data_IF_240145256490
#
_entry.id   IF_240145256490
#
_cell.length_a   1.000
_cell.length_b   1.000
_cell.length_c   1.000
_cell.angle_alpha   90.00
_cell.angle_beta   90.00
_cell.angle_gamma   90.00
#
_symmetry.space_group_name_H-M   'P 1'
#
loop_
_entity.id
_entity.type
_entity.pdbx_description
1 polymer ?
#
# COMPACT_ATOMS: atom_id res chain seq x y z
N UNK A 1 55.38 16.88 17.09
CA UNK A 1 54.24 17.42 16.50
C UNK A 1 54.09 16.30 15.52
N UNK A 2 53.03 15.31 15.87
CA UNK A 2 52.18 14.18 15.04
C UNK A 2 51.17 14.65 13.88
N UNK A 3 51.63 14.73 12.51
CA UNK A 3 51.03 14.98 11.39
C UNK A 3 49.56 14.42 11.30
N UNK A 4 48.66 15.18 11.04
CA UNK A 4 47.40 14.79 11.27
C UNK A 4 46.85 15.10 9.70
N UNK A 5 47.49 14.70 8.88
CA UNK A 5 47.22 14.82 7.58
C UNK A 5 47.03 12.80 7.13
N UNK A 6 46.64 11.99 8.05
CA UNK A 6 46.14 11.07 6.99
C UNK A 6 44.59 10.44 7.56
N UNK A 7 44.00 11.51 7.92
CA UNK A 7 42.63 10.95 8.57
C UNK A 7 41.54 11.02 6.69
N UNK A 8 42.30 11.91 5.90
CA UNK A 8 41.12 12.74 4.95
C UNK A 8 41.31 11.84 3.55
N UNK A 9 41.96 10.72 2.99
CA UNK A 9 42.11 10.08 2.12
C UNK A 9 41.28 8.82 1.94
N UNK A 10 40.01 9.20 1.74
CA UNK A 10 39.18 7.77 1.11
C UNK A 10 38.51 8.96 0.56
N UNK A 11 38.73 8.63 -0.96
CA UNK A 11 37.76 9.41 -1.75
C UNK A 11 36.40 8.33 -1.96
N UNK A 12 35.17 9.74 -1.65
CA UNK A 12 33.81 8.92 -1.28
C UNK A 12 33.70 8.01 -2.44
N UNK A 13 33.32 7.10 -2.13
CA UNK A 13 33.00 5.89 -3.24
C UNK A 13 31.73 6.90 -3.87
N UNK A 14 31.80 6.93 -5.53
CA UNK A 14 31.32 7.55 -6.17
C UNK A 14 29.49 6.46 -5.67
N UNK A 15 28.45 7.57 -5.13
CA UNK A 15 27.27 7.13 -4.60
C UNK A 15 26.98 6.76 -6.21
N UNK A 16 26.36 5.59 -6.23
CA UNK A 16 25.22 4.94 -7.04
C UNK A 16 24.56 6.12 -7.17
N UNK A 17 24.36 6.64 -8.31
CA UNK A 17 23.44 7.80 -8.36
C UNK A 17 21.99 6.84 -8.99
N UNK A 18 21.35 6.65 -8.02
CA UNK A 18 20.14 5.71 -7.94
C UNK A 18 19.37 7.22 -9.55
N UNK A 19 18.77 6.66 -10.34
CA UNK A 19 17.84 7.30 -11.57
C UNK A 19 17.34 8.22 -10.95
N UNK A 20 16.97 9.46 -11.37
CA UNK A 20 16.09 10.42 -10.71
C UNK A 20 14.67 9.73 -11.42
N UNK A 21 13.73 9.95 -10.30
CA UNK A 21 12.38 9.81 -10.38
C UNK A 21 11.83 10.67 -11.34
N UNK A 22 11.40 10.34 -12.57
CA UNK A 22 10.54 10.68 -13.58
C UNK A 22 9.38 11.04 -13.08
N UNK A 23 8.75 12.41 -12.82
CA UNK A 23 7.37 12.57 -12.80
C UNK A 23 6.52 12.75 -13.90
N UNK A 24 5.48 11.72 -14.47
CA UNK A 24 4.70 12.16 -15.25
C UNK A 24 3.39 12.53 -15.13
N UNK A 25 2.48 13.33 -15.70
CA UNK A 25 1.32 13.67 -15.95
C UNK A 25 0.09 12.84 -16.44
N UNK A 26 -0.40 12.36 -15.69
CA UNK A 26 -1.42 11.23 -16.29
C UNK A 26 -3.11 11.90 -16.22
N UNK A 27 -4.04 11.44 -16.92
CA UNK A 27 -5.36 12.01 -16.80
C UNK A 27 -6.14 10.53 -15.92
N UNK A 28 -6.64 11.00 -14.98
CA UNK A 28 -7.39 10.54 -13.79
C UNK A 28 -8.42 9.08 -14.52
N UNK A 29 -8.46 9.36 -15.40
CA UNK A 29 -9.78 7.92 -16.59
C UNK A 29 -8.83 7.15 -16.69
N UNK A 30 -7.10 7.30 -17.12
CA UNK A 30 -6.54 6.13 -17.55
C UNK A 30 -5.54 5.68 -16.45
N UNK A 31 -6.14 5.46 -15.22
CA UNK A 31 -5.96 5.10 -13.55
C UNK A 31 -6.74 4.15 -13.34
N UNK A 32 -6.70 2.72 -12.95
CA UNK A 32 -7.42 1.86 -12.85
C UNK A 32 -6.81 1.48 -11.29
N UNK A 33 -7.74 0.86 -10.87
CA UNK A 33 -7.54 0.45 -9.40
C UNK A 33 -7.09 -0.77 -9.43
N UNK A 34 -6.04 -1.01 -8.84
CA UNK A 34 -5.36 -2.54 -8.13
C UNK A 34 -6.53 -3.01 -7.40
N UNK A 35 -6.97 -4.71 -8.69
CA UNK A 35 -7.54 -5.34 -7.78
C UNK A 35 -7.22 -5.74 -6.01
N UNK A 36 -5.62 -5.76 -5.41
CA UNK A 36 -5.27 -6.01 -4.49
C UNK A 36 -5.89 -5.22 -3.66
N UNK A 37 -5.92 -3.82 -3.74
CA UNK A 37 -6.92 -2.67 -3.42
C UNK A 37 -7.72 -3.23 -2.67
N UNK A 38 -8.38 -3.71 -1.41
CA UNK A 38 -8.86 -4.27 -0.51
C UNK A 38 -9.87 -3.18 0.50
N UNK A 39 -8.86 -2.22 0.35
CA UNK A 39 -9.60 -1.29 1.50
C UNK A 39 -11.06 -0.59 0.75
N UNK A 40 -11.36 -1.44 0.04
CA UNK A 40 -12.54 -0.77 -0.38
C UNK A 40 -13.45 -2.00 -0.59
N UNK A 41 -13.09 -3.32 0.32
CA UNK A 41 -13.70 -4.55 0.14
C UNK A 41 -13.61 -5.42 -0.99
N UNK A 42 -13.71 -6.42 -0.52
CA UNK A 42 -13.54 -7.95 -1.58
C UNK A 42 -14.80 -8.11 -2.32
N UNK A 43 -15.71 -7.88 -1.15
CA UNK A 43 -16.91 -8.43 -2.05
C UNK A 43 -17.81 -7.38 -2.25
N UNK A 44 -18.98 -7.41 -3.23
CA UNK A 44 -19.80 -6.28 -3.01
C UNK A 44 -21.11 -5.67 -1.76
N UNK A 45 -21.06 -6.44 -0.91
CA UNK A 45 -21.64 -6.34 0.29
C UNK A 45 -20.82 -5.39 0.95
N UNK A 46 -19.23 -5.98 0.98
CA UNK A 46 -18.15 -5.07 1.83
C UNK A 46 -17.88 -3.80 1.37
N UNK A 47 -17.89 -3.59 0.00
CA UNK A 47 -17.75 -2.28 -0.80
C UNK A 47 -18.62 -1.41 -0.18
N UNK A 48 -19.85 -1.71 -0.50
CA UNK A 48 -21.06 -1.28 0.31
C UNK A 48 -21.25 -0.60 1.37
N UNK A 49 -20.91 -1.81 3.01
CA UNK A 49 -20.62 -1.03 3.64
C UNK A 49 -19.58 -0.36 3.84
N UNK A 50 -18.21 -0.40 3.21
CA UNK A 50 -17.10 0.78 3.62
C UNK A 50 -17.58 1.90 2.22
N UNK A 51 -18.43 1.87 1.94
CA UNK A 51 -18.62 3.29 0.66
C UNK A 51 -18.39 4.60 0.97
N UNK A 52 -19.52 4.86 2.12
CA UNK A 52 -19.84 5.83 2.75
C UNK A 52 -18.42 6.58 3.42
N UNK A 53 -17.65 5.86 4.50
CA UNK A 53 -16.46 5.54 5.04
C UNK A 53 -15.31 6.51 4.38
N UNK A 54 -15.36 5.65 2.93
CA UNK A 54 -14.07 6.10 2.21
C UNK A 54 -14.34 7.54 1.45
N UNK A 55 -16.07 7.52 1.18
CA UNK A 55 -16.69 8.57 0.08
C UNK A 55 -15.98 9.72 1.48
N UNK A 56 -16.37 9.61 2.96
CA UNK A 56 -16.09 11.04 3.63
C UNK A 56 -14.64 11.26 3.58
N UNK A 57 -13.44 10.35 3.20
CA UNK A 57 -12.06 10.05 3.35
C UNK A 57 -11.68 10.83 2.00
N UNK A 58 -12.60 10.70 0.94
CA UNK A 58 -11.87 11.30 -0.52
C UNK A 58 -12.43 12.51 -0.48
N UNK A 59 -13.52 12.53 -0.43
CA UNK A 59 -14.29 14.60 0.30
C UNK A 59 -13.22 15.06 1.10
N UNK A 60 -12.64 14.79 2.28
CA UNK A 60 -11.81 15.74 2.84
C UNK A 60 -10.39 15.61 2.69
N UNK A 61 -10.07 14.62 1.87
CA UNK A 61 -8.71 15.08 1.09
C UNK A 61 -8.96 15.78 -0.63
N UNK A 62 -9.43 15.47 -0.74
CA UNK A 62 -10.74 16.72 -1.82
C UNK A 62 -10.29 18.11 -1.34
N UNK A 63 -10.72 18.10 -0.24
CA UNK A 63 -10.55 19.88 0.21
C UNK A 63 -9.64 20.38 0.69
N UNK A 64 -8.52 19.04 0.79
CA UNK A 64 -6.95 19.65 1.18
C UNK A 64 -6.15 19.64 0.23
N UNK A 65 -6.48 19.10 -0.91
CA UNK A 65 -5.85 19.00 -2.11
C UNK A 65 -6.34 20.86 -3.16
N UNK A 66 -7.49 20.69 -2.68
CA UNK A 66 -7.89 22.09 -3.58
C UNK A 66 -6.99 23.10 -2.90
N UNK A 67 -7.50 22.80 -1.35
CA UNK A 67 -6.59 23.73 -0.29
C UNK A 67 -5.31 24.68 -0.71
N UNK A 68 -4.85 23.10 -0.94
CA UNK A 68 -2.87 22.99 -1.36
C UNK A 68 -2.61 23.50 -2.91
N UNK A 69 -4.11 23.86 -3.52
CA UNK A 69 -3.68 23.78 -4.80
C UNK A 69 -3.24 22.93 -5.99
N UNK A 70 -2.50 21.67 -5.62
CA UNK A 70 -1.55 20.66 -5.98
C UNK A 70 -2.01 19.29 -5.38
N UNK A 71 -1.31 18.12 -6.01
CA UNK A 71 -1.43 16.92 -5.61
C UNK A 71 -0.15 16.89 -4.89
N UNK A 72 0.38 17.28 -3.70
CA UNK A 72 1.53 17.40 -3.65
C UNK A 72 2.75 16.24 -3.51
N UNK A 73 1.82 14.91 -3.99
CA UNK A 73 2.50 13.48 -3.50
C UNK A 73 2.43 12.86 -4.79
N UNK A 74 3.34 12.42 -5.63
CA UNK A 74 3.19 11.47 -6.86
C UNK A 74 2.52 10.16 -6.47
N UNK A 75 1.93 9.83 -7.15
CA UNK A 75 0.81 8.22 -7.16
C UNK A 75 1.97 7.14 -7.64
N UNK A 76 2.24 6.10 -7.38
CA UNK A 76 2.94 5.17 -7.89
C UNK A 76 2.19 4.03 -8.92
N UNK A 77 2.41 4.54 -10.01
CA UNK A 77 1.87 3.71 -11.33
C UNK A 77 2.33 2.52 -12.08
N UNK A 78 2.07 1.65 -12.54
CA UNK A 78 2.42 0.48 -13.74
C UNK A 78 1.83 0.48 -15.03
N UNK A 79 2.59 0.41 -15.76
CA UNK A 79 1.70 0.33 -17.08
C UNK A 79 1.05 -0.73 -17.25
N UNK A 80 -0.43 -0.93 -17.74
CA UNK A 80 -0.64 -2.02 -18.52
C UNK A 80 -0.97 -2.63 -19.58
N UNK A 81 -1.44 -1.18 -20.74
CA UNK A 81 -1.28 -1.59 -21.68
C UNK A 81 -0.81 -0.27 -21.93
N UNK A 82 -1.07 0.13 -23.77
CA UNK A 82 -0.44 1.18 -24.70
C UNK A 82 -0.80 2.73 -23.62
N UNK A 83 -1.86 3.11 -23.59
CA UNK A 83 -2.53 4.16 -22.46
C UNK A 83 -3.47 3.67 -20.91
N UNK A 84 -3.03 2.79 -20.49
CA UNK A 84 -3.83 2.51 -19.42
C UNK A 84 -2.45 2.14 -18.17
N UNK A 85 -2.76 2.64 -17.32
CA UNK A 85 -2.11 2.24 -15.66
C UNK A 85 -2.65 2.15 -14.50
N UNK A 86 -2.36 0.76 -13.94
CA UNK A 86 -2.40 0.35 -12.81
C UNK A 86 -1.86 1.24 -11.32
N UNK A 87 -3.09 1.36 -10.41
CA UNK A 87 -2.81 2.35 -9.20
C UNK A 87 -1.62 1.65 -8.34
N UNK A 88 -0.27 1.72 -7.74
CA UNK A 88 -0.04 0.70 -7.36
C UNK A 88 -0.21 1.74 -5.06
N UNK A 89 0.20 3.00 -5.53
CA UNK A 89 -0.24 3.24 -4.41
C UNK A 89 -1.04 5.08 -4.71
N UNK A 90 -1.78 5.41 -4.28
CA UNK A 90 -2.91 6.43 -4.28
C UNK A 90 -3.83 6.73 -5.12
N UNK A 91 -4.76 5.42 -4.48
CA UNK A 91 -6.13 5.33 -5.05
C UNK A 91 -7.00 6.78 -4.55
N UNK A 92 -6.76 6.56 -3.12
CA UNK A 92 -7.83 8.18 -2.39
C UNK A 92 -7.52 8.95 -3.28
N UNK A 93 -6.08 9.66 -3.75
CA UNK A 93 -5.64 10.77 -4.31
C UNK A 93 -6.60 11.03 -5.98
N UNK A 94 -6.20 9.71 -6.37
CA UNK A 94 -7.19 9.61 -7.88
C UNK A 94 -8.96 9.74 -7.45
N UNK A 95 -9.16 9.45 -6.59
CA UNK A 95 -10.90 9.55 -6.13
C UNK A 95 -11.10 11.07 -5.97
N UNK A 96 -10.13 11.76 -4.98
CA UNK A 96 -10.35 12.54 -4.20
C UNK A 96 -10.67 13.85 -5.63
N UNK A 97 -9.29 13.73 -6.57
CA UNK A 97 -8.93 14.24 -7.75
C UNK A 97 -10.53 14.32 -8.90
N UNK A 98 -10.71 13.11 -8.74
CA UNK A 98 -12.20 12.51 -9.43
C UNK A 98 -13.28 13.46 -9.02
N UNK A 99 -13.56 13.37 -8.04
CA UNK A 99 -14.52 14.39 -6.80
C UNK A 99 -14.39 15.99 -7.76
N UNK A 100 -12.96 16.43 -7.56
CA UNK A 100 -12.75 17.65 -7.80
C UNK A 100 -13.34 18.01 -9.22
N UNK A 101 -13.10 17.00 -10.22
CA UNK A 101 -13.24 17.35 -11.15
C UNK A 101 -14.57 17.07 -11.92
N UNK A 102 -15.08 15.74 -11.74
CA UNK A 102 -16.56 15.98 -12.05
C UNK A 102 -17.93 16.47 -10.75
N UNK A 103 -17.27 16.97 -9.89
CA UNK A 103 -18.62 17.21 -9.19
C UNK A 103 -18.59 18.82 -8.93
N UNK A 104 -17.28 19.02 -8.63
CA UNK A 104 -16.94 20.41 -8.48
C UNK A 104 -16.40 21.68 -9.58
N UNK A 105 -16.38 20.56 -10.98
CA UNK A 105 -15.99 21.27 -11.92
C UNK A 105 -14.60 21.58 -12.54
N UNK A 106 -13.76 21.32 -11.49
CA UNK A 106 -12.11 21.97 -11.28
C UNK A 106 -11.01 20.98 -12.27
N UNK A 107 -11.35 21.59 -13.45
CA UNK A 107 -10.44 20.39 -14.32
C UNK A 107 -9.16 20.64 -14.52
N UNK A 108 -8.78 21.61 -13.62
CA UNK A 108 -6.92 21.87 -13.64
C UNK A 108 -6.52 20.13 -12.98
N UNK A 109 -7.51 20.25 -11.80
CA UNK A 109 -7.24 18.40 -11.17
C UNK A 109 -7.44 17.30 -11.80
N UNK A 110 -7.73 17.62 -13.03
CA UNK A 110 -7.80 16.00 -14.03
C UNK A 110 -6.02 15.22 -14.08
N UNK A 111 -5.50 15.99 -14.66
CA UNK A 111 -4.02 15.45 -14.77
C UNK A 111 -3.21 15.12 -13.29
N UNK A 112 -2.82 13.51 -13.01
CA UNK A 112 -2.17 13.77 -11.09
C UNK A 112 -0.82 13.35 -11.87
N UNK A 113 0.27 13.86 -11.08
CA UNK A 113 1.94 13.90 -10.35
C UNK A 113 1.84 11.83 -11.20
N UNK A 114 2.30 11.22 -11.01
CA UNK A 114 2.54 10.08 -11.42
C UNK A 114 4.28 9.64 -11.54
N UNK A 115 4.15 8.54 -10.79
CA UNK A 115 5.85 8.00 -10.90
C UNK A 115 5.25 6.45 -11.89
N UNK A 116 6.08 6.19 -12.78
CA UNK A 116 5.75 4.85 -13.43
C UNK A 116 6.93 3.94 -13.39
N UNK A 117 6.41 2.93 -12.94
CA UNK A 117 7.36 1.94 -12.88
C UNK A 117 6.99 1.08 -13.80
N UNK A 118 8.09 0.04 -13.70
CA UNK A 118 8.00 -1.63 -14.58
C UNK A 118 7.36 -2.48 -13.38
N UNK A 119 6.39 -3.38 -12.99
CA UNK A 119 6.20 -4.72 -11.80
C UNK A 119 5.40 -5.56 -13.00
N UNK A 120 5.37 -6.75 -12.55
CA UNK A 120 5.16 -7.83 -12.95
C UNK A 120 3.81 -7.76 -12.02
N UNK A 121 2.72 -8.62 -12.41
CA UNK A 121 1.23 -8.45 -11.76
C UNK A 121 1.42 -8.94 -10.35
N UNK A 122 2.58 -10.19 -9.81
CA UNK A 122 2.70 -9.89 -8.33
C UNK A 122 3.54 -8.86 -7.89
N UNK A 123 4.36 -8.27 -8.64
CA UNK A 123 5.50 -7.65 -7.94
C UNK A 123 4.39 -5.82 -7.71
N UNK A 124 3.12 -5.86 -8.55
CA UNK A 124 2.34 -5.12 -8.25
C UNK A 124 1.34 -5.06 -7.05
N UNK A 125 0.85 -6.22 -7.02
CA UNK A 125 -0.05 -6.74 -5.81
C UNK A 125 0.92 -6.96 -4.48
N UNK A 126 2.01 -7.31 -4.07
CA UNK A 126 2.44 -7.12 -3.29
C UNK A 126 3.32 -5.38 -2.85
N UNK A 127 3.15 -4.82 -4.24
CA UNK A 127 3.52 -3.29 -3.37
C UNK A 127 2.48 -2.75 -3.15
N UNK A 128 1.43 -3.13 -3.88
CA UNK A 128 0.13 -2.80 -3.01
C UNK A 128 -0.25 -2.81 -1.77
N UNK A 129 -0.04 -3.86 -1.25
CA UNK A 129 -0.23 -4.04 0.32
C UNK A 129 1.23 -3.36 1.07
N UNK A 130 2.20 -3.47 0.70
CA UNK A 130 3.50 -2.84 1.23
C UNK A 130 3.56 -1.16 1.41
N UNK A 131 2.63 -0.64 0.10
CA UNK A 131 2.82 0.73 -0.05
C UNK A 131 1.53 1.63 0.82
N UNK A 132 1.15 1.01 1.14
CA UNK A 132 -0.09 1.12 2.71
C UNK A 132 0.41 1.29 3.87
N UNK A 133 1.63 1.29 4.51
CA UNK A 133 1.89 0.88 5.56
C UNK A 133 2.07 1.60 6.51
N UNK A 134 1.77 3.33 6.35
CA UNK A 134 1.68 4.67 6.46
C UNK A 134 -0.19 5.06 7.09
N UNK A 135 -0.82 4.35 6.33
CA UNK A 135 -2.48 4.66 7.03
C UNK A 135 -2.73 4.11 8.03
N UNK A 136 -3.62 4.26 8.22
CA UNK A 136 -4.30 3.84 9.72
C UNK A 136 -5.45 2.45 9.35
N UNK A 137 -5.19 1.69 10.01
CA UNK A 137 -5.53 0.44 8.97
C UNK A 137 -6.22 -0.37 10.60
N UNK A 138 -7.58 -1.06 10.44
CA UNK A 138 -8.19 -1.39 10.97
C UNK A 138 -7.23 -2.88 11.37
N UNK A 139 -7.42 -4.15 12.49
CA UNK A 139 -6.62 -5.26 13.05
C UNK A 139 -7.03 -6.27 11.76
N UNK A 140 -8.42 -6.10 11.10
CA UNK A 140 -8.69 -7.20 9.80
C UNK A 140 -8.26 -6.54 8.85
N UNK A 141 -7.55 -5.82 8.42
CA UNK A 141 -6.91 -4.97 6.89
C UNK A 141 -5.26 -5.59 7.16
N UNK A 142 -4.72 -5.32 8.22
CA UNK A 142 -3.78 -5.49 8.28
C UNK A 142 -3.47 -7.49 8.34
N UNK A 143 -4.54 -8.37 9.03
CA UNK A 143 -4.62 -9.57 9.19
C UNK A 143 -4.69 -9.80 7.41
N UNK A 144 -5.59 -8.80 6.61
CA UNK A 144 -5.75 -9.49 5.28
C UNK A 144 -4.66 -9.34 4.57
N UNK A 145 -3.80 -7.82 5.02
CA UNK A 145 -2.52 -8.05 4.08
C UNK A 145 -1.08 -8.40 4.33
N UNK A 146 -1.45 -9.45 5.57
CA UNK A 146 -0.16 -9.94 6.06
C UNK A 146 -0.69 -11.64 4.92
N UNK A 147 -1.71 -12.12 4.71
CA UNK A 147 -2.25 -13.05 4.13
C UNK A 147 -2.07 -12.97 3.05
N UNK A 148 -1.93 -12.07 2.31
CA UNK A 148 -1.81 -11.42 0.68
C UNK A 148 -0.71 -11.99 0.45
N UNK A 149 0.25 -11.00 1.58
CA UNK A 149 2.05 -10.81 1.11
C UNK A 149 2.75 -12.16 1.55
N UNK A 150 1.97 -12.95 2.31
CA UNK A 150 2.66 -14.40 3.02
C UNK A 150 1.88 -15.39 1.46
N UNK A 151 0.87 -14.80 0.89
CA UNK A 151 0.65 -16.00 -0.27
C UNK A 151 1.25 -15.78 -1.27
N UNK A 152 1.52 -14.54 -1.79
CA UNK A 152 2.86 -14.12 -2.90
C UNK A 152 4.28 -14.88 -2.33
N UNK A 153 4.49 -14.37 -1.67
CA UNK A 153 6.23 -14.63 -1.20
C UNK A 153 6.37 -16.53 -1.38
N UNK A 154 5.15 -17.08 -0.57
CA UNK A 154 5.21 -18.36 -0.91
C UNK A 154 4.99 -19.21 -2.23
N UNK A 155 4.14 -18.21 -2.98
CA UNK A 155 3.95 -19.02 -4.25
C UNK A 155 4.76 -18.57 -5.39
N UNK A 156 5.29 -17.36 -4.83
CA UNK A 156 6.37 -16.53 -6.29
C UNK A 156 7.61 -15.63 -5.67
N UNK A 157 8.51 -16.84 -5.35
CA UNK A 157 9.76 -16.33 -4.44
C UNK A 157 10.66 -16.20 -5.09
N UNK A 158 10.54 -16.04 -6.51
CA UNK A 158 11.35 -16.03 -7.78
C UNK A 158 11.25 -14.22 -7.68
N UNK A 159 10.06 -13.73 -7.64
CA UNK A 159 9.93 -12.27 -8.11
C UNK A 159 10.43 -11.35 -6.59
N UNK A 160 10.78 -11.95 -6.07
CA UNK A 160 11.29 -11.03 -4.40
C UNK A 160 13.07 -11.64 -4.78
N UNK A 161 14.29 -11.38 -5.14
CA UNK A 161 15.40 -12.45 -4.71
C UNK A 161 16.04 -10.96 -3.86
N UNK A 162 15.66 -9.49 -3.82
CA UNK A 162 16.76 -8.92 -2.69
C UNK A 162 15.73 -9.18 -1.37
N UNK A 163 14.42 -9.81 -0.98
CA UNK A 163 14.02 -10.07 0.25
C UNK A 163 15.43 -10.97 1.28
N UNK A 164 15.38 -10.77 2.56
CA UNK A 164 16.82 -11.57 3.44
C UNK A 164 15.97 -12.99 3.40
N UNK A 165 16.85 -13.80 3.04
CA UNK A 165 17.17 -15.06 3.14
C UNK A 165 16.73 -15.50 4.54
N UNK A 166 15.44 -16.72 4.79
CA UNK A 166 14.99 -17.12 5.88
C UNK A 166 13.61 -17.20 5.72
N UNK A 167 13.47 -17.55 7.20
CA UNK A 167 11.96 -18.19 7.48
C UNK A 167 10.69 -17.35 6.63
N UNK A 168 9.35 -17.35 6.30
CA UNK A 168 8.67 -16.60 5.82
C UNK A 168 7.99 -15.40 6.98
N UNK A 169 8.33 -15.83 8.16
CA UNK A 169 8.06 -15.33 9.40
C UNK A 169 9.04 -13.45 9.49
N UNK A 170 9.87 -14.09 9.23
CA UNK A 170 11.20 -12.88 9.13
C UNK A 170 11.33 -12.19 7.85
N UNK A 171 10.93 -12.70 6.82
CA UNK A 171 10.43 -11.71 5.53
C UNK A 171 9.02 -10.74 5.95
N UNK A 172 8.38 -11.07 6.12
CA UNK A 172 7.09 -10.55 6.60
C UNK A 172 7.27 -9.54 8.10
N UNK A 173 8.10 -10.06 9.08
CA UNK A 173 8.20 -8.85 10.07
C UNK A 173 9.15 -7.56 9.82
N UNK A 174 9.78 -8.16 9.04
CA UNK A 174 11.13 -6.98 7.92
C UNK A 174 10.19 -5.93 7.47
N UNK A 175 9.49 -6.69 6.44
CA UNK A 175 8.96 -5.57 5.32
C UNK A 175 7.46 -5.15 6.03
N UNK A 176 7.11 -6.04 7.08
CA UNK A 176 5.46 -4.82 7.40
C UNK A 176 6.02 -4.43 9.04
N UNK A 177 7.31 -4.18 9.51
CA UNK A 177 7.73 -3.76 10.63
C UNK A 177 7.09 -4.30 11.99
N UNK A 178 6.79 -5.24 11.95
CA UNK A 178 6.00 -5.98 12.72
C UNK A 178 7.03 -7.21 13.55
N UNK A 179 6.90 -7.36 15.04
CA UNK A 179 7.36 -8.44 15.60
C UNK A 179 6.49 -10.05 14.99
N UNK A 180 7.59 -10.80 15.23
CA UNK A 180 7.07 -12.18 14.32
C UNK A 180 6.06 -13.14 15.73
N UNK A 181 5.82 -12.64 16.35
CA UNK A 181 4.59 -13.11 17.77
C UNK A 181 3.65 -12.33 16.76
N UNK A 182 3.70 -10.79 16.56
CA UNK A 182 2.43 -9.71 16.06
C UNK A 182 1.76 -11.14 14.96
N UNK A 183 2.94 -11.19 13.91
CA UNK A 183 2.95 -11.66 12.89
C UNK A 183 1.94 -13.73 13.22
N UNK A 184 2.64 -14.18 14.00
CA UNK A 184 1.75 -15.60 14.46
C UNK A 184 0.74 -15.49 15.31
N UNK A 185 0.61 -14.01 15.94
CA UNK A 185 -1.09 -13.67 16.64
C UNK A 185 -2.24 -13.99 14.85
N UNK A 186 -2.13 -12.89 13.83
CA UNK A 186 -2.79 -12.71 12.93
C UNK A 186 -3.04 -14.10 12.09
N UNK A 187 -1.99 -14.77 12.00
CA UNK A 187 -1.84 -16.12 11.23
C UNK A 187 -3.03 -17.42 12.27
N UNK A 188 -2.75 -16.91 13.27
CA UNK A 188 -3.47 -17.93 14.22
C UNK A 188 -5.06 -17.37 14.19
N UNK A 189 -5.36 -16.30 14.14
CA UNK A 189 -7.02 -15.76 13.68
C UNK A 189 -7.41 -16.03 12.81
N UNK A 190 -6.13 -15.92 11.15
CA UNK A 190 -6.64 -16.03 10.27
C UNK A 190 -7.22 -17.90 9.87
N UNK A 191 -6.60 -18.20 10.63
CA UNK A 191 -6.20 -20.16 10.06
C UNK A 191 -7.65 -20.96 10.91
N UNK A 192 -7.98 -20.09 12.67
CA UNK A 192 -8.49 -20.97 13.17
C UNK A 192 -9.76 -20.05 13.87
N UNK A 193 -9.84 -18.97 13.61
CA UNK A 193 -11.23 -17.91 13.92
C UNK A 193 -12.27 -18.38 13.66
N UNK A 194 -13.23 -19.03 14.00
CA UNK A 194 -14.66 -19.52 13.27
C UNK A 194 -15.43 -18.44 12.44
N UNK A 195 -16.39 -18.28 11.60
CA UNK A 195 -16.88 -17.67 10.52
C UNK A 195 -17.77 -16.43 11.60
N UNK A 196 -18.35 -16.69 12.74
CA UNK A 196 -18.83 -15.30 13.30
C UNK A 196 -17.71 -14.55 13.78
N UNK A 197 -16.62 -14.91 15.05
CA UNK A 197 -15.73 -14.84 15.21
C UNK A 197 -14.92 -13.72 13.92
N UNK A 198 -14.75 -14.28 12.98
CA UNK A 198 -14.05 -13.45 11.77
C UNK A 198 -14.83 -11.97 11.43
N UNK A 199 -16.41 -12.14 11.32
CA UNK A 199 -17.52 -11.18 10.97
C UNK A 199 -17.08 -10.24 12.01
N UNK A 200 -17.22 -10.88 13.43
CA UNK A 200 -17.19 -9.63 14.93
C UNK A 200 -15.45 -8.80 14.43
N UNK A 201 -14.35 -9.61 14.09
CA UNK A 201 -13.23 -9.43 13.86
C UNK A 201 -13.01 -8.30 12.94
N UNK A 202 -13.79 -8.73 11.67
CA UNK A 202 -14.34 -7.33 10.30
C UNK A 202 -14.40 -6.32 10.66
N UNK A 203 -15.74 -6.36 11.41
CA UNK A 203 -16.62 -4.92 11.60
C UNK A 203 -16.11 -4.34 13.22
N UNK A 204 -14.53 -4.96 13.71
CA UNK A 204 -14.15 -4.29 15.21
C UNK A 204 -14.68 -4.43 16.26
N UNK A 205 -16.17 -5.58 16.56
CA UNK A 205 -16.37 -5.78 17.37
C UNK A 205 -15.75 -6.18 18.76
N UNK A 206 -15.20 -6.98 17.56
CA UNK A 206 -13.96 -8.04 18.29
C UNK A 206 -12.20 -7.48 18.57
N UNK A 207 -11.96 -7.51 19.41
CA UNK A 207 -10.72 -6.60 19.58
C UNK A 207 -9.53 -8.15 18.95
N UNK A 208 -8.40 -7.93 19.05
CA UNK A 208 -7.24 -8.80 18.20
C UNK A 208 -6.94 -9.48 19.40
N UNK A 209 -6.58 -8.80 20.92
CA UNK A 209 -6.75 -10.17 22.11
C UNK A 209 -7.50 -10.81 22.36
N UNK A 210 -8.50 -10.79 22.13
CA UNK A 210 -9.85 -11.45 22.16
C UNK A 210 -9.69 -13.00 21.23
N UNK A 211 -9.47 -11.90 19.58
CA UNK A 211 -9.53 -13.00 18.50
C UNK A 211 -8.52 -14.19 19.03
N UNK A 212 -7.33 -13.60 19.37
CA UNK A 212 -6.51 -14.75 19.10
C UNK A 212 -6.42 -15.55 20.76
N UNK A 213 -7.31 -15.69 21.44
CA UNK A 213 -7.92 -16.40 22.68
C UNK A 213 -8.68 -16.72 22.02
N UNK A 214 -9.59 -16.99 21.37
CA UNK A 214 -11.02 -17.36 20.62
C UNK A 214 -10.68 -18.70 19.28
N UNK A 215 -8.83 -18.03 19.27
CA UNK A 215 -8.48 -18.69 17.98
C UNK A 215 -7.52 -20.29 18.41
N UNK A 216 -6.97 -20.12 19.59
CA UNK A 216 -6.35 -20.88 19.87
C UNK A 216 -7.05 -22.11 21.15
#
# INVERSE_FOLDING_TARGET
>A
MAKISSIFKEEPKKAELHPRRVTRWIHYTKLEDNPAQYRYGKTAEEKEAFKESVRQKEEALADLIQADGEVLQDLLVRKINTDEYEIIAGHHRKNACRILVEERGLEQYAMLPCIVKEFSDIRAQFSCYSSNGYAKKTEYEIMCELEGMSHLLRTYPEEFPNLPSGRLADKLAAQLQMSKSTIGEYRTIANNLGEKGMQAFQSGTLKKSAAVEMAT
#
